data_IF_439999826339
#
_entry.id   IF_439999826339
#
_cell.length_a   1.000
_cell.length_b   1.000
_cell.length_c   1.000
_cell.angle_alpha   90.00
_cell.angle_beta   90.00
_cell.angle_gamma   90.00
#
_symmetry.space_group_name_H-M   'P 1'
#
loop_
_entity.id
_entity.type
_entity.pdbx_description
1 polymer ?
#
# COMPACT_ATOMS: atom_id res chain seq x y z
N UNK A 1 21.52 -26.48 -7.83
CA UNK A 1 22.02 -25.45 -7.12
C UNK A 1 20.89 -25.22 -5.87
N UNK A 2 20.62 -25.95 -5.32
CA UNK A 2 19.94 -25.20 -3.53
C UNK A 2 21.08 -23.93 -2.79
N UNK A 3 20.38 -23.19 -3.17
CA UNK A 3 21.36 -21.36 -2.70
C UNK A 3 20.95 -21.74 -0.73
N UNK A 4 21.95 -22.16 -0.56
CA UNK A 4 22.11 -22.48 1.39
C UNK A 4 21.71 -21.50 1.75
N UNK A 5 20.20 -21.64 2.70
CA UNK A 5 19.58 -20.51 3.64
C UNK A 5 20.33 -19.83 4.45
N UNK A 6 20.27 -18.47 4.29
CA UNK A 6 21.35 -17.69 5.08
C UNK A 6 20.40 -17.26 6.07
N UNK A 7 20.40 -18.24 7.14
CA UNK A 7 19.53 -17.59 8.24
C UNK A 7 20.53 -17.00 8.77
N UNK A 8 19.38 -15.02 8.91
CA UNK A 8 19.83 -13.93 9.47
C UNK A 8 19.28 -13.95 10.43
N UNK A 9 20.24 -13.92 11.66
CA UNK A 9 19.40 -13.59 12.70
C UNK A 9 19.45 -12.62 13.52
N UNK A 10 19.35 -11.37 12.89
CA UNK A 10 19.72 -9.56 13.00
C UNK A 10 18.63 -9.25 12.25
N UNK A 11 17.89 -7.72 12.96
CA UNK A 11 17.50 -7.28 12.10
C UNK A 11 17.86 -6.23 11.10
N UNK A 12 19.33 -5.93 11.69
CA UNK A 12 20.57 -4.82 11.41
C UNK A 12 21.04 -6.09 10.07
N UNK A 13 20.71 -7.33 10.14
CA UNK A 13 21.25 -8.34 9.04
C UNK A 13 20.61 -8.60 7.82
N UNK A 14 19.12 -8.19 8.10
CA UNK A 14 17.80 -8.26 7.14
C UNK A 14 17.80 -7.31 6.60
N UNK A 15 18.08 -6.09 7.00
CA UNK A 15 17.67 -4.71 6.30
C UNK A 15 18.87 -4.60 5.48
N UNK A 16 19.93 -5.40 5.98
CA UNK A 16 21.23 -4.73 4.79
C UNK A 16 20.26 -5.76 3.44
N UNK A 17 20.31 -6.89 3.79
CA UNK A 17 19.99 -7.80 2.53
C UNK A 17 18.70 -7.17 1.57
N UNK A 18 17.96 -6.81 2.33
CA UNK A 18 16.77 -6.39 1.75
C UNK A 18 17.20 -4.77 1.45
N UNK A 19 18.11 -4.07 1.62
CA UNK A 19 18.34 -2.85 0.91
C UNK A 19 19.10 -3.11 -0.42
N UNK A 20 20.01 -4.07 -0.30
CA UNK A 20 20.84 -4.47 -1.16
C UNK A 20 19.71 -5.29 -2.26
N UNK A 21 18.41 -5.92 -2.34
CA UNK A 21 17.91 -6.15 -3.21
C UNK A 21 16.77 -4.85 -3.58
N UNK A 22 16.31 -3.98 -3.11
CA UNK A 22 15.97 -2.75 -3.02
C UNK A 22 16.74 -1.76 -3.77
N UNK A 23 18.03 -1.73 -3.74
CA UNK A 23 19.25 -1.11 -4.58
C UNK A 23 18.96 -1.58 -5.96
N UNK A 24 18.92 -2.75 -6.29
CA UNK A 24 19.34 -3.54 -7.17
C UNK A 24 17.87 -2.99 -7.92
N UNK A 25 17.41 -2.90 -7.81
CA UNK A 25 15.69 -2.45 -8.45
C UNK A 25 14.99 -0.72 -8.72
N UNK A 26 16.12 -0.17 -8.41
CA UNK A 26 15.84 1.32 -8.02
C UNK A 26 16.88 1.76 -8.17
N UNK A 27 16.84 3.53 -8.89
CA UNK A 27 17.89 4.24 -9.06
C UNK A 27 18.10 5.58 -7.95
N UNK A 28 18.95 6.60 -7.96
CA UNK A 28 18.71 7.52 -7.03
C UNK A 28 18.74 8.79 -8.21
N UNK A 29 17.65 9.47 -8.58
CA UNK A 29 17.22 10.76 -9.68
C UNK A 29 17.61 11.82 -9.02
N UNK A 30 18.18 12.71 -9.53
CA UNK A 30 18.20 14.39 -9.07
C UNK A 30 16.46 14.67 -9.69
N UNK A 31 15.90 15.40 -9.40
CA UNK A 31 14.09 16.16 -9.54
C UNK A 31 14.83 17.24 -10.37
N UNK A 32 13.95 17.42 -11.31
CA UNK A 32 14.34 18.02 -12.15
C UNK A 32 13.01 19.02 -13.13
N UNK A 33 13.18 20.06 -13.22
CA UNK A 33 11.59 21.16 -13.92
C UNK A 33 12.50 21.77 -15.05
N UNK A 34 11.55 21.82 -16.02
CA UNK A 34 11.33 22.17 -17.61
C UNK A 34 11.81 24.10 -17.66
N UNK A 35 12.84 24.44 -17.61
CA UNK A 35 12.99 26.26 -17.48
C UNK A 35 12.83 26.17 -19.18
N UNK A 36 12.30 27.53 -19.64
CA UNK A 36 12.98 27.98 -21.02
C UNK A 36 13.94 28.49 -20.69
N UNK A 37 14.17 28.08 -22.24
CA UNK A 37 16.07 28.42 -22.50
C UNK A 37 16.08 30.14 -22.99
N UNK A 38 15.17 30.87 -23.12
CA UNK A 38 14.94 32.08 -23.79
C UNK A 38 14.56 32.16 -25.74
N UNK A 39 14.92 30.93 -25.96
CA UNK A 39 14.83 30.71 -27.34
C UNK A 39 13.51 29.67 -27.61
N UNK A 40 13.50 30.05 -28.90
CA UNK A 40 11.96 29.51 -29.83
C UNK A 40 12.73 28.82 -31.15
N UNK A 41 11.60 27.20 -31.05
CA UNK A 41 11.83 26.55 -32.06
C UNK A 41 11.09 27.24 -33.56
N UNK A 42 11.29 26.71 -34.63
CA UNK A 42 11.09 27.01 -36.04
C UNK A 42 9.72 26.90 -35.70
N UNK A 43 8.51 26.63 -34.66
CA UNK A 43 7.04 27.05 -34.69
C UNK A 43 6.75 28.09 -34.05
N UNK A 44 7.64 28.67 -33.38
CA UNK A 44 7.88 29.27 -31.93
C UNK A 44 7.31 29.32 -30.68
N UNK A 45 7.78 27.95 -30.54
CA UNK A 45 7.46 27.21 -29.09
C UNK A 45 8.57 27.41 -28.58
N UNK A 46 8.82 27.72 -26.98
CA UNK A 46 10.05 28.05 -26.35
C UNK A 46 10.27 26.68 -26.06
N UNK A 47 11.90 26.61 -26.36
CA UNK A 47 12.76 25.63 -26.00
C UNK A 47 13.29 25.40 -24.64
N UNK A 48 12.74 24.51 -24.06
CA UNK A 48 13.10 24.11 -22.48
C UNK A 48 13.92 23.30 -22.43
N UNK A 49 14.81 23.36 -21.15
CA UNK A 49 15.99 22.50 -20.91
C UNK A 49 15.15 22.17 -19.58
N UNK A 50 15.82 20.86 -19.15
CA UNK A 50 15.77 20.00 -17.91
C UNK A 50 17.09 20.40 -16.75
N UNK A 51 16.50 21.23 -15.90
CA UNK A 51 17.36 22.20 -14.18
C UNK A 51 16.86 21.39 -13.38
N UNK A 52 18.25 21.14 -12.58
CA UNK A 52 17.65 20.47 -11.30
C UNK A 52 17.31 21.58 -10.31
N UNK A 53 16.06 21.00 -9.48
CA UNK A 53 15.48 21.92 -8.49
C UNK A 53 16.19 21.23 -7.43
N UNK A 54 16.42 22.55 -6.35
CA UNK A 54 17.31 23.05 -5.06
C UNK A 54 15.82 23.29 -3.97
N UNK A 55 16.46 22.58 -3.03
CA UNK A 55 15.59 22.66 -1.57
C UNK A 55 16.14 23.99 -0.82
N UNK A 56 15.09 24.02 0.04
CA UNK A 56 15.46 25.21 0.88
C UNK A 56 16.47 25.89 1.05
N UNK A 57 17.46 24.92 1.13
CA UNK A 57 18.86 24.66 2.30
C UNK A 57 19.87 24.52 0.87
N UNK A 58 19.51 24.90 -0.91
CA UNK A 58 20.62 24.88 -1.59
C UNK A 58 21.01 23.47 -1.84
N UNK A 59 20.39 22.39 -1.30
CA UNK A 59 20.96 21.05 -1.49
C UNK A 59 19.74 20.89 -3.57
N UNK A 60 20.42 20.16 -3.75
CA UNK A 60 19.18 19.23 -4.87
C UNK A 60 18.69 18.31 -4.23
N UNK A 61 17.40 18.11 -4.91
CA UNK A 61 16.30 17.43 -4.47
C UNK A 61 16.16 15.96 -5.00
N UNK A 62 16.85 14.90 -4.63
CA UNK A 62 16.76 13.28 -4.87
C UNK A 62 15.65 13.10 -4.65
N UNK A 63 15.58 12.03 -5.55
CA UNK A 63 13.68 11.10 -5.05
C UNK A 63 14.49 9.60 -5.86
N UNK A 64 14.46 8.65 -4.65
CA UNK A 64 14.05 7.45 -5.58
C UNK A 64 13.43 7.05 -6.48
N UNK A 65 13.71 6.78 -7.73
CA UNK A 65 12.68 5.85 -8.32
C UNK A 65 12.80 4.51 -8.43
N UNK A 66 12.31 3.34 -8.19
CA UNK A 66 11.81 2.50 -8.29
C UNK A 66 11.35 1.69 -10.17
N UNK A 67 12.78 1.44 -10.62
CA UNK A 67 12.55 1.08 -11.89
C UNK A 67 11.45 -0.15 -12.13
N UNK A 68 11.85 -1.16 -11.17
CA UNK A 68 11.00 -2.10 -10.98
C UNK A 68 10.27 -1.78 -9.74
N UNK A 69 8.90 -2.17 -9.63
CA UNK A 69 7.99 -1.95 -8.71
C UNK A 69 8.65 -3.26 -7.50
N UNK A 70 9.00 -2.28 -5.88
CA UNK A 70 9.18 -3.40 -4.95
C UNK A 70 7.66 -3.81 -4.27
N UNK A 71 8.09 -5.42 -4.41
CA UNK A 71 7.01 -6.06 -3.65
C UNK A 71 7.51 -6.88 -2.66
N UNK A 72 6.56 -7.56 -1.73
CA UNK A 72 7.32 -8.64 -0.59
C UNK A 72 7.05 -10.24 -1.42
N UNK A 73 7.11 -10.50 -2.33
CA UNK A 73 7.40 -11.71 -3.05
C UNK A 73 8.64 -11.24 -3.10
N UNK A 74 8.95 -10.16 -4.27
CA UNK A 74 10.73 -10.43 -5.02
C UNK A 74 11.64 -9.95 -3.97
N UNK A 75 11.01 -9.31 -2.72
CA UNK A 75 11.79 -9.07 -1.42
C UNK A 75 12.26 -11.22 -0.86
N UNK A 76 11.43 -11.53 -0.84
CA UNK A 76 11.21 -13.43 -0.35
C UNK A 76 11.91 -13.98 -0.96
N UNK A 77 12.25 -13.50 -2.48
CA UNK A 77 12.55 -14.50 -3.62
C UNK A 77 13.84 -14.16 -3.83
N UNK A 78 14.47 -12.89 -3.34
CA UNK A 78 15.82 -12.45 -3.21
C UNK A 78 16.64 -13.19 -2.04
N UNK A 79 15.78 -13.17 -0.93
CA UNK A 79 16.19 -13.35 0.31
C UNK A 79 16.30 -15.32 0.33
N UNK A 80 15.67 -15.96 -0.64
CA UNK A 80 15.62 -17.65 -0.43
C UNK A 80 14.71 -18.08 0.11
N UNK A 81 13.92 -17.50 0.69
CA UNK A 81 13.00 -17.64 1.49
C UNK A 81 11.12 -17.77 0.87
N UNK A 82 10.32 -18.60 1.36
CA UNK A 82 9.19 -17.88 1.15
C UNK A 82 7.88 -17.29 1.95
N UNK A 83 7.05 -16.40 1.09
CA UNK A 83 6.26 -15.37 1.85
C UNK A 83 5.69 -16.11 3.27
N UNK A 84 5.14 -17.08 3.80
CA UNK A 84 4.63 -17.90 4.57
C UNK A 84 6.43 -17.64 5.72
N UNK A 85 7.16 -17.93 5.60
CA UNK A 85 8.66 -17.74 6.23
C UNK A 85 8.18 -16.04 6.71
N UNK A 86 8.53 -15.31 5.48
CA UNK A 86 8.05 -14.16 5.97
C UNK A 86 6.94 -13.69 7.32
N UNK A 87 6.06 -14.38 7.13
CA UNK A 87 4.36 -13.79 7.86
C UNK A 87 5.38 -14.46 9.13
N UNK A 88 5.96 -15.34 9.50
CA UNK A 88 6.20 -15.95 10.86
C UNK A 88 7.15 -14.92 11.42
N UNK A 89 8.28 -14.34 10.52
CA UNK A 89 9.37 -13.30 10.53
C UNK A 89 8.45 -11.94 11.45
N UNK A 90 6.97 -11.71 10.71
CA UNK A 90 6.51 -10.79 11.50
C UNK A 90 5.83 -10.70 12.88
N UNK A 91 5.71 -12.29 13.53
CA UNK A 91 5.40 -12.18 14.87
C UNK A 91 6.31 -12.44 15.80
N UNK A 92 6.28 -10.59 16.37
CA UNK A 92 7.60 -10.27 17.46
C UNK A 92 7.37 -10.41 18.23
N UNK A 93 6.44 -11.22 18.90
CA UNK A 93 6.85 -12.31 20.29
C UNK A 93 7.67 -13.22 19.69
N UNK A 94 7.28 -14.19 18.62
CA UNK A 94 8.47 -15.08 18.39
C UNK A 94 9.75 -14.61 17.93
N UNK A 95 9.73 -13.48 16.92
CA UNK A 95 10.55 -13.59 16.20
C UNK A 95 11.46 -11.44 17.03
N UNK A 96 11.51 -11.54 18.19
CA UNK A 96 11.78 -9.68 18.72
C UNK A 96 12.66 -9.34 17.88
N UNK A 97 13.69 -10.06 17.78
CA UNK A 97 15.09 -9.88 17.04
C UNK A 97 15.13 -8.98 15.44
N UNK A 98 13.69 -9.36 14.85
CA UNK A 98 13.75 -9.27 13.17
C UNK A 98 12.56 -8.09 13.77
N UNK A 99 12.03 -7.61 14.78
CA UNK A 99 10.37 -6.62 14.42
C UNK A 99 11.05 -5.56 13.76
N UNK A 100 12.25 -4.90 14.00
CA UNK A 100 12.61 -3.34 13.20
C UNK A 100 12.91 -3.97 12.15
N UNK A 101 13.19 -4.72 11.27
CA UNK A 101 13.26 -4.63 9.97
C UNK A 101 12.38 -5.21 9.54
N UNK A 102 11.41 -6.32 9.69
CA UNK A 102 9.99 -6.49 9.23
C UNK A 102 9.11 -5.04 8.97
N UNK A 103 9.02 -4.41 10.23
CA UNK A 103 8.34 -3.15 10.33
C UNK A 103 9.08 -1.83 9.07
N UNK A 104 10.29 -1.77 8.68
CA UNK A 104 10.75 -1.32 7.90
C UNK A 104 10.67 -1.79 6.93
N UNK A 105 10.32 -3.10 6.65
CA UNK A 105 10.47 -3.47 5.07
C UNK A 105 8.57 -3.21 4.48
N UNK A 106 7.80 -3.11 5.72
CA UNK A 106 6.81 -2.94 5.63
C UNK A 106 6.17 -1.24 5.31
N UNK A 107 6.74 -1.05 6.27
CA UNK A 107 7.13 0.91 5.57
C UNK A 107 7.44 1.04 4.52
N UNK A 108 8.09 0.61 3.99
CA UNK A 108 9.15 0.55 2.46
C UNK A 108 7.87 0.72 1.24
N UNK A 109 6.86 -0.84 1.47
CA UNK A 109 6.06 -1.21 0.80
C UNK A 109 4.85 -0.33 0.35
N UNK A 110 4.33 -0.19 1.77
CA UNK A 110 3.37 1.11 2.30
C UNK A 110 3.79 2.55 1.51
N UNK A 111 4.64 2.73 1.75
CA UNK A 111 5.12 4.04 1.20
C UNK A 111 5.32 4.35 -0.64
N UNK A 112 5.48 3.14 -0.47
CA UNK A 112 5.94 3.17 -2.21
C UNK A 112 4.52 2.78 -2.89
N UNK A 113 3.22 1.90 -1.90
CA UNK A 113 1.64 1.99 -2.47
C UNK A 113 0.96 3.09 -2.49
N UNK A 114 1.26 4.19 -1.16
CA UNK A 114 0.81 5.50 -1.02
C UNK A 114 1.41 6.31 -2.17
N UNK A 115 2.54 6.23 -2.72
CA UNK A 115 3.43 7.29 -3.70
C UNK A 115 2.58 6.58 -5.19
N UNK A 116 2.26 5.51 -5.22
CA UNK A 116 1.50 5.15 -6.24
C UNK A 116 -0.23 5.65 -6.15
N UNK A 117 -0.70 6.10 -5.24
CA UNK A 117 -2.38 6.65 -5.42
C UNK A 117 -2.33 7.92 -6.01
N UNK A 118 -0.93 8.61 -5.94
CA UNK A 118 -0.78 9.88 -6.40
C UNK A 118 -0.18 10.27 -7.55
N UNK A 119 0.19 8.92 -8.33
CA UNK A 119 1.04 9.20 -9.35
C UNK A 119 0.13 8.64 -10.62
N UNK A 120 -0.47 7.13 -10.10
CA UNK A 120 -1.35 6.10 -11.26
C UNK A 120 -2.79 7.12 -11.67
N UNK A 121 -3.25 6.94 -12.76
CA UNK A 121 -4.33 6.99 -13.40
C UNK A 121 -5.70 6.13 -12.84
N UNK A 122 -4.93 4.78 -12.76
CA UNK A 122 -6.30 3.91 -11.87
C UNK A 122 -5.33 3.13 -11.04
N UNK A 123 -6.41 3.57 -9.85
CA UNK A 123 -5.68 3.40 -8.33
C UNK A 123 -6.73 2.41 -7.64
N UNK A 124 -7.52 1.87 -8.29
CA UNK A 124 -8.38 0.89 -7.51
C UNK A 124 -7.77 -0.43 -6.47
N UNK A 125 -6.74 -1.03 -7.56
CA UNK A 125 -6.04 -2.40 -7.22
C UNK A 125 -4.79 -1.96 -6.09
N UNK A 126 -4.49 -0.38 -6.29
CA UNK A 126 -3.60 0.09 -4.98
C UNK A 126 -4.31 0.48 -3.73
N UNK A 127 -5.50 0.76 -3.63
CA UNK A 127 -6.59 0.97 -2.26
C UNK A 127 -6.79 -0.23 -2.16
N UNK A 128 -7.23 -1.21 -2.52
CA UNK A 128 -7.71 -2.73 -2.66
C UNK A 128 -6.47 -3.36 -1.71
N UNK A 129 -5.31 -3.22 -2.47
CA UNK A 129 -3.83 -3.66 -1.58
C UNK A 129 -3.82 -2.82 -0.33
N UNK A 130 -3.86 -1.22 -0.49
CA UNK A 130 -3.63 -0.56 1.26
C UNK A 130 -4.77 -0.91 1.99
N UNK A 131 -5.95 -1.45 1.91
CA UNK A 131 -7.17 -1.63 2.27
C UNK A 131 -6.74 -3.39 3.08
N UNK A 132 -6.53 -3.81 2.64
CA UNK A 132 -6.39 -5.22 3.01
C UNK A 132 -4.91 -5.67 3.52
N UNK A 133 -3.65 -4.77 3.50
CA UNK A 133 -2.15 -5.28 4.20
C UNK A 133 -2.35 -3.67 4.97
N UNK A 134 -2.66 -2.59 4.88
CA UNK A 134 -2.15 -2.10 6.17
C UNK A 134 -3.09 -1.23 6.78
N UNK A 135 -4.26 -1.78 6.71
CA UNK A 135 -5.40 -1.01 7.24
C UNK A 135 -6.33 0.27 7.14
N UNK A 136 -5.79 0.51 5.87
CA UNK A 136 -6.62 1.88 5.38
C UNK A 136 -8.16 1.60 5.08
N UNK A 137 -8.80 2.20 5.40
CA UNK A 137 -10.42 2.21 5.64
C UNK A 137 -10.89 3.54 4.92
N UNK A 138 -11.96 2.97 3.91
CA UNK A 138 -12.98 4.27 3.49
C UNK A 138 -14.01 4.68 4.69
N UNK A 139 -14.09 6.17 4.99
CA UNK A 139 -15.27 6.48 6.03
C UNK A 139 -16.51 6.83 4.79
N UNK A 140 -16.95 5.88 5.02
CA UNK A 140 -18.50 5.86 4.39
C UNK A 140 -19.39 6.35 5.49
N UNK A 141 -19.67 8.10 4.82
CA UNK A 141 -21.04 8.13 6.02
C UNK A 141 -22.53 7.99 5.18
N UNK A 142 -22.79 7.15 5.66
CA UNK A 142 -24.64 6.74 5.18
C UNK A 142 -25.44 7.37 5.81
N UNK A 143 -25.85 8.26 5.53
CA UNK A 143 -27.28 8.79 5.84
C UNK A 143 -27.86 8.01 6.24
N UNK A 144 -28.61 7.63 7.42
CA UNK A 144 -29.60 6.53 7.48
C UNK A 144 -30.58 7.20 7.63
N UNK A 145 -31.13 6.35 6.21
CA UNK A 145 -32.96 6.37 5.70
C UNK A 145 -34.09 7.02 6.99
N UNK A 146 -35.24 7.08 7.07
CA UNK A 146 -35.95 7.54 7.30
C UNK A 146 -36.25 6.02 8.85
N UNK A 147 -36.50 4.84 7.51
CA UNK A 147 -36.46 3.77 7.86
C UNK A 147 -35.38 3.11 8.86
N UNK A 148 -34.08 3.27 8.54
CA UNK A 148 -33.23 2.84 9.74
C UNK A 148 -32.60 4.00 10.68
N UNK A 149 -33.26 5.11 10.90
CA UNK A 149 -33.74 6.04 11.89
C UNK A 149 -34.63 5.68 12.54
N UNK A 150 -35.89 5.24 12.36
CA UNK A 150 -36.93 4.80 13.18
C UNK A 150 -36.19 3.49 13.81
N UNK A 151 -35.80 2.54 12.97
CA UNK A 151 -35.16 1.03 13.47
C UNK A 151 -34.30 1.61 14.56
N UNK A 152 -33.71 2.48 14.90
CA UNK A 152 -32.25 2.67 15.90
C UNK A 152 -33.17 3.08 17.06
N UNK A 153 -34.28 3.55 17.13
CA UNK A 153 -35.21 4.28 18.31
C UNK A 153 -35.60 2.63 18.58
N UNK A 154 -35.97 1.60 17.75
CA UNK A 154 -36.41 0.56 18.61
C UNK A 154 -35.71 -0.31 19.94
N UNK A 155 -36.10 -0.53 20.88
CA UNK A 155 -35.26 -1.59 21.67
C UNK A 155 -35.20 -2.85 20.98
N UNK A 156 -34.52 -3.83 21.52
CA UNK A 156 -34.02 -5.43 20.85
C UNK A 156 -35.53 -5.68 20.85
N UNK A 157 -36.47 -6.02 21.13
CA UNK A 157 -37.55 -6.97 21.30
C UNK A 157 -38.54 -5.99 20.39
N UNK A 158 -38.50 -5.09 20.14
CA UNK A 158 -39.61 -4.32 18.88
C UNK A 158 -38.37 -4.72 17.51
N UNK A 159 -37.42 -4.98 17.98
CA UNK A 159 -36.59 -5.08 16.56
C UNK A 159 -36.44 -6.64 16.29
N UNK A 160 -36.56 -7.76 17.29
CA UNK A 160 -36.84 -9.03 17.15
C UNK A 160 -38.48 -9.38 16.46
N UNK A 161 -38.94 -8.30 17.45
CA UNK A 161 -41.20 -8.89 17.04
C UNK A 161 -40.77 -8.70 15.03
N UNK A 162 -40.34 -6.93 14.67
CA UNK A 162 -40.54 -6.45 13.13
C UNK A 162 -39.80 -7.71 12.26
N UNK A 163 -38.26 -8.17 12.85
CA UNK A 163 -38.16 -9.14 12.44
C UNK A 163 -38.85 -10.86 12.15
N UNK A 164 -39.54 -11.27 13.38
CA UNK A 164 -40.65 -12.19 12.64
C UNK A 164 -41.38 -11.98 11.64
N UNK A 165 -42.45 -10.59 12.36
CA UNK A 165 -43.30 -10.37 11.02
C UNK A 165 -43.13 -10.18 9.65
N UNK A 166 -41.73 -10.05 9.34
CA UNK A 166 -41.03 -9.83 7.79
C UNK A 166 -40.65 -11.42 7.61
N UNK A 167 -40.44 -11.99 8.50
CA UNK A 167 -40.27 -13.65 8.32
C UNK A 167 -41.76 -14.36 7.70
N UNK A 168 -42.83 -13.79 8.73
CA UNK A 168 -43.76 -14.47 8.66
C UNK A 168 -44.95 -13.58 7.34
N UNK A 169 -44.44 -12.54 6.98
CA UNK A 169 -44.86 -11.93 5.80
C UNK A 169 -44.32 -12.90 4.38
N UNK A 170 -43.21 -13.82 4.13
CA UNK A 170 -42.45 -14.16 3.78
C UNK A 170 -41.78 -13.63 2.61
N UNK A 171 -41.51 -12.50 3.12
CA UNK A 171 -40.34 -11.39 2.69
C UNK A 171 -38.74 -12.09 3.33
N UNK A 172 -38.98 -13.07 4.10
CA UNK A 172 -37.71 -13.48 4.32
C UNK A 172 -36.50 -14.56 3.46
N UNK A 173 -36.55 -13.75 2.22
CA UNK A 173 -35.68 -14.94 1.46
C UNK A 173 -33.98 -14.79 2.23
N UNK A 174 -33.51 -15.61 3.19
CA UNK A 174 -31.85 -15.47 2.95
C UNK A 174 -31.17 -15.45 1.15
N UNK A 175 -30.18 -14.52 1.85
CA UNK A 175 -29.54 -14.58 0.23
C UNK A 175 -28.74 -15.84 0.01
N UNK A 176 -29.35 -16.64 -1.04
CA UNK A 176 -28.20 -17.78 -1.32
C UNK A 176 -26.96 -17.25 -1.49
N UNK A 177 -26.20 -17.93 -0.20
CA UNK A 177 -24.74 -18.08 -0.35
C UNK A 177 -24.19 -18.53 -1.71
N UNK A 178 -23.90 -17.67 -2.54
CA UNK A 178 -22.84 -17.73 -3.66
C UNK A 178 -21.66 -18.22 -2.85
N UNK A 179 -21.34 -19.69 -2.25
CA UNK A 179 -19.89 -20.27 -2.31
C UNK A 179 -19.19 -19.77 -4.03
N UNK A 180 -17.79 -19.76 -3.12
CA UNK A 180 -16.67 -18.78 -4.47
C UNK A 180 -16.24 -20.17 -5.69
#
# INVERSE_FOLDING_TARGET
>A
MAARQRQTSTSKALMRQVRQYLDSISRTVDVTELQPTGEVDKKGNPICERKPVYNDRGEIIRTREYVIPPTLTGICLHLGITPGKWKQWCDHQAYPELEEATEWVTGILQAWSEEQLLTRKDVKGVVFHLQNNYGYAQKVEVEAGPQTRAAQSLTTQEKLALLQELWEEGQGELPEHHEP
#
